data_IF_786295353628
#
_entry.id   IF_786295353628
#
_cell.length_a   1.000
_cell.length_b   1.000
_cell.length_c   1.000
_cell.angle_alpha   90.00
_cell.angle_beta   90.00
_cell.angle_gamma   90.00
#
_symmetry.space_group_name_H-M   'P 1'
#
loop_
_entity.id
_entity.type
_entity.pdbx_description
1 polymer ?
#
# COMPACT_ATOMS: atom_id res chain seq x y z
N UNK A 1 12.25 -24.49 -28.13
CA UNK A 1 11.47 -24.73 -27.19
C UNK A 1 11.61 -23.80 -25.96
N UNK A 2 10.60 -23.67 -25.51
CA UNK A 2 10.20 -22.35 -24.12
C UNK A 2 11.05 -22.84 -23.08
N UNK A 3 11.58 -22.66 -22.59
CA UNK A 3 12.59 -24.03 -21.51
C UNK A 3 12.03 -23.05 -19.87
N UNK A 4 11.12 -22.19 -19.91
CA UNK A 4 10.40 -21.51 -18.70
C UNK A 4 9.47 -22.02 -18.74
N UNK A 5 8.23 -22.44 -19.69
CA UNK A 5 7.13 -23.16 -19.89
C UNK A 5 7.39 -24.64 -19.06
N UNK A 6 8.63 -24.84 -18.90
CA UNK A 6 8.89 -26.31 -18.24
C UNK A 6 9.06 -26.60 -16.84
N UNK A 7 8.98 -24.89 -16.24
CA UNK A 7 9.31 -24.62 -14.56
C UNK A 7 8.38 -25.30 -13.94
N UNK A 8 8.37 -25.72 -12.65
CA UNK A 8 7.28 -25.47 -11.66
C UNK A 8 6.71 -24.29 -11.16
N UNK A 9 5.30 -24.18 -11.15
CA UNK A 9 4.71 -22.95 -11.06
C UNK A 9 5.18 -21.96 -9.44
N UNK A 10 5.74 -23.01 -8.46
CA UNK A 10 6.44 -22.25 -7.06
C UNK A 10 7.77 -21.10 -7.75
N UNK A 11 8.53 -21.97 -8.66
CA UNK A 11 9.58 -21.11 -9.37
C UNK A 11 9.15 -20.04 -10.56
N UNK A 12 7.97 -20.17 -10.44
CA UNK A 12 7.39 -18.86 -12.07
C UNK A 12 6.84 -17.64 -10.96
N UNK A 13 6.41 -18.21 -9.82
CA UNK A 13 5.85 -17.61 -8.82
C UNK A 13 7.15 -16.49 -8.10
N UNK A 14 8.11 -17.38 -7.99
CA UNK A 14 9.50 -16.84 -7.09
C UNK A 14 9.89 -15.84 -8.45
N UNK A 15 10.02 -16.20 -9.43
CA UNK A 15 10.47 -15.59 -11.16
C UNK A 15 9.71 -14.39 -10.94
N UNK A 16 8.09 -14.35 -10.99
CA UNK A 16 7.48 -13.24 -10.60
C UNK A 16 7.98 -11.98 -9.71
N UNK A 17 7.94 -12.85 -8.12
CA UNK A 17 8.49 -11.47 -7.67
C UNK A 17 9.92 -10.76 -7.78
N UNK A 18 11.16 -11.54 -8.84
CA UNK A 18 11.81 -11.02 -8.92
C UNK A 18 11.98 -9.67 -10.24
N UNK A 19 11.06 -10.31 -10.78
CA UNK A 19 10.51 -9.33 -12.33
C UNK A 19 10.49 -7.97 -11.88
N UNK A 20 10.78 -7.17 -13.13
CA UNK A 20 10.57 -5.92 -12.81
C UNK A 20 9.05 -5.96 -13.57
N UNK A 21 7.79 -5.13 -13.05
CA UNK A 21 6.71 -5.82 -12.95
C UNK A 21 6.25 -5.28 -14.39
N UNK A 22 6.72 -4.47 -15.08
CA UNK A 22 6.55 -4.56 -16.59
C UNK A 22 6.76 -5.93 -17.50
N UNK A 23 7.96 -6.16 -16.75
CA UNK A 23 8.29 -7.31 -17.65
C UNK A 23 7.83 -8.91 -17.04
N UNK A 24 7.43 -9.22 -15.69
CA UNK A 24 6.26 -9.65 -15.51
C UNK A 24 5.20 -9.81 -15.66
N UNK A 25 4.41 -8.53 -16.10
CA UNK A 25 2.91 -8.46 -16.57
C UNK A 25 3.43 -9.01 -18.28
N UNK A 26 4.13 -8.43 -18.63
CA UNK A 26 4.26 -8.65 -20.45
C UNK A 26 4.27 -10.06 -20.52
N UNK A 27 4.97 -10.85 -19.72
CA UNK A 27 5.05 -12.40 -19.35
C UNK A 27 3.55 -12.89 -18.79
N UNK A 28 2.73 -12.19 -18.48
CA UNK A 28 1.22 -12.44 -18.04
C UNK A 28 0.59 -13.03 -19.37
N UNK A 29 0.71 -11.64 -20.17
CA UNK A 29 0.38 -11.83 -21.41
C UNK A 29 0.31 -13.29 -22.23
N UNK A 30 1.77 -13.55 -21.81
CA UNK A 30 2.34 -14.45 -22.82
C UNK A 30 2.09 -16.27 -22.95
N UNK A 31 1.11 -16.15 -21.82
CA UNK A 31 1.03 -17.89 -21.03
C UNK A 31 -0.30 -17.28 -20.14
N UNK A 32 -1.37 -18.14 -20.04
CA UNK A 32 -2.55 -18.84 -19.29
C UNK A 32 -2.20 -19.12 -18.19
N UNK A 33 -0.61 -19.58 -18.02
CA UNK A 33 -0.48 -20.23 -16.69
C UNK A 33 0.16 -19.44 -16.36
N UNK A 34 0.81 -18.27 -16.44
CA UNK A 34 0.89 -17.13 -15.66
C UNK A 34 0.03 -16.08 -15.23
N UNK A 35 -1.16 -15.92 -16.12
CA UNK A 35 -2.30 -14.91 -15.20
C UNK A 35 -2.83 -15.82 -14.42
N UNK A 36 -2.84 -17.30 -14.23
CA UNK A 36 -3.04 -18.28 -12.85
C UNK A 36 -2.08 -17.62 -12.04
N UNK A 37 -1.18 -18.31 -12.22
CA UNK A 37 -0.43 -17.32 -10.88
C UNK A 37 -0.37 -16.16 -10.13
N UNK A 38 -0.53 -15.19 -11.45
CA UNK A 38 -0.96 -13.80 -10.42
C UNK A 38 -2.48 -13.97 -9.63
N UNK A 39 -3.10 -14.78 -10.25
CA UNK A 39 -4.70 -14.95 -9.23
C UNK A 39 -4.26 -15.96 -8.09
N UNK A 40 -3.20 -16.33 -7.59
CA UNK A 40 -2.59 -17.19 -6.47
C UNK A 40 -1.54 -16.69 -5.73
N UNK A 41 -1.18 -15.35 -5.96
CA UNK A 41 -0.01 -14.54 -5.41
C UNK A 41 -0.16 -14.10 -4.77
N UNK A 42 -0.30 -14.19 -3.41
CA UNK A 42 -0.45 -14.48 -1.95
C UNK A 42 0.42 -12.74 -1.56
N UNK A 43 1.74 -12.70 -2.10
CA UNK A 43 2.60 -11.54 -1.48
C UNK A 43 3.03 -10.89 -3.09
N UNK A 44 2.76 -9.54 -3.03
CA UNK A 44 3.03 -8.53 -3.91
C UNK A 44 3.87 -7.58 -3.67
N UNK A 45 4.83 -7.37 -4.07
CA UNK A 45 5.90 -6.51 -3.82
C UNK A 45 5.70 -5.48 -5.24
N UNK A 46 5.88 -4.44 -5.01
CA UNK A 46 6.23 -3.24 -6.40
C UNK A 46 7.32 -2.29 -6.07
N UNK A 47 8.51 -1.93 -6.39
CA UNK A 47 9.53 -0.96 -6.48
C UNK A 47 9.61 -0.66 -7.76
N UNK A 48 9.92 0.57 -7.50
CA UNK A 48 10.57 1.68 -8.25
C UNK A 48 10.38 1.34 -10.06
N UNK A 49 9.00 1.42 -10.64
CA UNK A 49 8.98 1.78 -12.26
C UNK A 49 7.97 3.18 -11.88
N UNK A 50 8.70 3.52 -12.55
CA UNK A 50 7.54 5.30 -13.52
C UNK A 50 6.42 5.02 -14.34
N UNK A 51 5.73 4.06 -13.66
CA UNK A 51 4.50 3.36 -14.42
C UNK A 51 3.20 3.95 -13.81
N UNK A 52 2.47 4.70 -14.63
CA UNK A 52 1.13 5.26 -14.20
C UNK A 52 0.45 4.72 -13.21
N UNK A 53 -0.36 5.22 -12.69
CA UNK A 53 -1.15 4.29 -11.53
C UNK A 53 -1.87 4.06 -12.19
N UNK A 54 -2.95 4.24 -13.08
CA UNK A 54 -3.78 3.89 -14.27
C UNK A 54 -3.36 2.20 -14.37
N UNK A 55 -1.70 1.55 -14.77
CA UNK A 55 -1.74 0.38 -15.08
C UNK A 55 -1.40 0.05 -13.92
N UNK A 56 -1.09 0.85 -12.46
CA UNK A 56 -0.99 -0.14 -11.32
C UNK A 56 -2.38 -0.71 -11.06
N UNK A 57 -3.34 0.18 -11.36
CA UNK A 57 -4.56 -0.61 -11.23
C UNK A 57 -5.40 -1.91 -11.86
N UNK A 58 -4.65 -1.27 -13.03
CA UNK A 58 -4.90 -2.84 -13.82
C UNK A 58 -4.62 -4.10 -13.48
N UNK A 59 -2.97 -4.07 -13.25
CA UNK A 59 -2.20 -4.83 -12.55
C UNK A 59 -2.86 -5.68 -11.42
N UNK A 60 -3.04 -5.18 -10.39
CA UNK A 60 -3.53 -5.33 -9.49
C UNK A 60 -4.73 -5.91 -9.71
N UNK A 61 -5.68 -5.78 -10.17
CA UNK A 61 -7.20 -6.06 -10.61
C UNK A 61 -7.11 -7.66 -10.75
N UNK A 62 -5.92 -8.01 -11.03
CA UNK A 62 -5.63 -9.73 -11.66
C UNK A 62 -5.33 -10.65 -10.32
N UNK A 63 -4.84 -10.00 -9.33
CA UNK A 63 -4.68 -10.61 -7.84
C UNK A 63 -5.85 -10.64 -6.91
N UNK A 64 -6.64 -11.78 -6.87
CA UNK A 64 -7.54 -11.95 -5.76
C UNK A 64 -7.64 -12.64 -4.37
N UNK A 65 -6.32 -13.26 -3.83
CA UNK A 65 -6.23 -13.90 -3.08
C UNK A 65 -4.87 -13.08 -2.45
N UNK A 66 -4.66 -11.95 -2.61
CA UNK A 66 -3.56 -11.11 -2.41
C UNK A 66 -3.69 -10.85 -0.57
N UNK A 67 -3.08 -11.27 -0.04
CA UNK A 67 -2.79 -11.00 1.70
C UNK A 67 -1.80 -9.81 1.83
N UNK A 68 -1.02 -10.18 0.97
CA UNK A 68 0.33 -8.88 1.57
C UNK A 68 0.85 -7.81 -0.13
N UNK A 69 0.47 -6.44 0.69
CA UNK A 69 1.22 -5.73 -0.64
C UNK A 69 1.91 -4.83 -0.37
N UNK A 70 3.23 -4.60 -0.72
CA UNK A 70 4.21 -3.54 -0.55
C UNK A 70 4.13 -2.88 -1.92
N UNK A 71 3.97 -1.31 -1.53
CA UNK A 71 4.09 -0.35 -2.84
C UNK A 71 5.11 0.71 -2.60
N UNK A 72 6.26 0.55 -3.18
CA UNK A 72 7.07 1.49 -2.83
C UNK A 72 7.90 1.75 -3.57
N UNK A 73 7.64 3.61 -3.58
CA UNK A 73 7.97 4.71 -4.45
C UNK A 73 7.48 4.57 -5.91
N UNK A 74 6.24 3.93 -6.35
CA UNK A 74 5.07 4.22 -7.21
C UNK A 74 4.70 5.53 -7.71
N UNK A 75 4.83 6.05 -7.25
CA UNK A 75 4.14 7.66 -7.76
C UNK A 75 5.01 8.45 -8.24
N UNK A 76 4.70 9.07 -9.35
CA UNK A 76 5.43 9.89 -10.04
C UNK A 76 5.10 11.52 -9.58
N UNK A 77 6.49 12.32 -9.66
CA UNK A 77 6.05 13.85 -9.52
C UNK A 77 5.08 14.22 -11.08
N UNK A 78 4.41 15.07 -10.17
CA UNK A 78 3.18 15.59 -11.18
C UNK A 78 2.06 14.80 -11.33
N UNK A 79 1.58 13.29 -10.64
CA UNK A 79 0.67 12.36 -11.29
C UNK A 79 -0.75 12.91 -10.70
N UNK A 80 -1.56 12.87 -11.64
CA UNK A 80 -2.62 13.14 -10.83
C UNK A 80 -4.12 11.80 -11.35
N UNK A 81 -4.92 11.87 -10.16
CA UNK A 81 -5.64 10.77 -10.22
C UNK A 81 -5.88 9.93 -9.02
N UNK A 82 -6.13 9.05 -9.23
CA UNK A 82 -7.03 8.12 -7.66
C UNK A 82 -6.05 7.22 -7.51
N UNK A 83 -5.37 6.35 -6.43
CA UNK A 83 -4.83 5.11 -6.53
C UNK A 83 -5.52 4.17 -5.17
N UNK A 84 -6.46 3.12 -5.85
CA UNK A 84 -7.61 2.45 -5.09
C UNK A 84 -6.75 1.28 -4.47
N UNK A 85 -6.89 0.83 -3.53
CA UNK A 85 -6.37 -0.32 -2.46
C UNK A 85 -7.58 -0.87 -1.98
N UNK A 86 -8.40 -1.79 -3.00
CA UNK A 86 -9.75 -2.44 -2.56
C UNK A 86 -9.05 -4.28 -2.68
N UNK A 87 -8.91 -4.62 -1.78
CA UNK A 87 -8.70 -5.86 -1.32
C UNK A 87 -8.81 -6.65 -0.60
N UNK A 88 -9.81 -7.73 -0.57
CA UNK A 88 -10.69 -8.35 0.74
C UNK A 88 -10.37 -9.11 1.53
N UNK A 89 -8.82 -9.46 0.80
CA UNK A 89 -7.95 -10.85 1.51
C UNK A 89 -7.09 -10.27 1.96
N UNK A 90 -6.90 -8.83 2.16
CA UNK A 90 -5.47 -7.78 1.94
C UNK A 90 -5.34 -7.74 3.66
N UNK A 91 -3.96 -8.68 4.17
CA UNK A 91 -3.90 -8.30 5.49
C UNK A 91 -2.91 -7.21 5.94
N UNK A 92 -1.83 -7.13 5.03
CA UNK A 92 -0.75 -6.39 4.83
C UNK A 92 -0.40 -5.11 4.06
N UNK A 93 -0.81 -4.12 4.48
CA UNK A 93 -0.48 -3.16 3.43
C UNK A 93 0.84 -2.11 3.64
N UNK A 94 2.41 -2.29 2.62
CA UNK A 94 2.92 -0.88 2.99
C UNK A 94 3.23 -0.56 1.74
N UNK A 95 3.23 1.00 2.38
CA UNK A 95 2.98 2.02 0.83
C UNK A 95 4.23 3.18 1.50
N UNK A 96 5.07 2.62 0.81
CA UNK A 96 6.43 4.04 0.78
C UNK A 96 6.70 4.73 -0.28
N UNK A 97 6.54 6.23 -0.35
CA UNK A 97 7.01 7.28 -0.98
C UNK A 97 8.23 8.35 -0.23
N UNK A 98 8.87 8.55 -1.55
CA UNK A 98 10.30 9.48 -1.29
C UNK A 98 9.94 10.51 -1.86
N UNK A 99 8.90 11.04 -2.30
CA UNK A 99 9.41 12.34 -3.42
C UNK A 99 9.18 13.54 -2.74
N UNK A 100 10.05 14.47 -2.70
CA UNK A 100 9.82 15.75 -1.87
C UNK A 100 8.53 16.73 -2.54
N UNK A 101 8.05 16.41 -3.19
CA UNK A 101 6.84 17.26 -4.11
C UNK A 101 5.34 16.81 -3.62
N UNK A 102 4.42 17.35 -2.98
CA UNK A 102 3.43 17.30 -2.54
C UNK A 102 2.66 16.10 -4.02
N UNK A 103 2.16 15.41 -3.69
CA UNK A 103 1.23 14.34 -4.81
C UNK A 103 -0.29 14.87 -5.12
N UNK A 104 -0.39 14.84 -5.63
CA UNK A 104 -1.59 15.46 -6.67
C UNK A 104 -2.98 13.94 -6.70
N UNK A 105 -2.53 12.70 -6.03
CA UNK A 105 -2.95 11.70 -5.94
C UNK A 105 -4.01 11.52 -4.70
N UNK A 106 -5.07 11.06 -5.02
CA UNK A 106 -5.92 10.38 -3.92
C UNK A 106 -5.99 8.96 -3.14
N UNK A 107 -5.50 8.68 -2.33
CA UNK A 107 -5.08 7.35 -2.38
C UNK A 107 -6.48 6.96 -1.74
N UNK A 108 -7.35 6.14 -2.12
CA UNK A 108 -8.20 5.11 -1.80
C UNK A 108 -7.96 3.72 -0.92
N UNK A 109 -7.70 3.47 0.50
CA UNK A 109 -7.38 2.08 1.14
C UNK A 109 -8.95 1.53 1.69
N UNK A 110 -9.63 0.21 1.07
CA UNK A 110 -10.71 -0.30 1.49
C UNK A 110 -10.83 -1.83 1.28
N UNK A 111 -10.14 -2.39 2.60
CA UNK A 111 -9.35 -3.44 2.99
C UNK A 111 -9.98 -3.91 4.28
N UNK A 112 -11.02 -4.82 3.94
CA UNK A 112 -11.89 -4.84 5.03
C UNK A 112 -10.90 -6.22 6.47
N UNK A 113 -10.08 -7.33 5.67
CA UNK A 113 -8.91 -7.78 6.35
C UNK A 113 -8.00 -6.88 7.17
N UNK A 114 -7.58 -6.31 6.46
CA UNK A 114 -6.52 -5.24 7.02
C UNK A 114 -5.74 -5.57 8.53
N UNK A 115 -5.07 -6.04 8.99
CA UNK A 115 -4.55 -6.49 9.89
C UNK A 115 -3.51 -5.35 10.20
N UNK A 116 -2.19 -5.20 9.28
CA UNK A 116 -1.40 -4.37 9.06
C UNK A 116 -0.98 -3.13 8.14
N UNK A 117 -0.99 -2.22 8.66
CA UNK A 117 -0.81 -1.12 8.21
C UNK A 117 0.46 -0.11 7.95
N UNK A 118 1.24 -0.01 7.02
CA UNK A 118 2.28 1.02 6.84
C UNK A 118 1.99 2.02 5.86
N UNK A 119 2.10 3.15 6.20
CA UNK A 119 2.39 3.95 5.04
C UNK A 119 3.39 5.37 5.49
N UNK A 120 4.80 5.59 4.66
CA UNK A 120 5.27 6.15 4.63
C UNK A 120 5.38 7.37 3.58
N UNK A 121 5.23 8.57 3.73
CA UNK A 121 5.16 9.76 2.68
C UNK A 121 6.03 10.68 3.37
N UNK A 122 7.46 11.14 2.29
CA UNK A 122 7.92 12.34 2.58
C UNK A 122 7.29 13.68 2.25
N UNK A 123 6.24 13.45 1.28
CA UNK A 123 4.99 14.50 0.82
C UNK A 123 3.86 13.96 1.25
N UNK A 124 3.31 15.29 1.48
CA UNK A 124 1.22 14.91 1.34
C UNK A 124 0.70 14.44 0.45
N UNK A 125 -0.58 13.56 0.60
CA UNK A 125 -1.00 13.82 -0.36
C UNK A 125 -2.10 14.45 -0.88
N UNK A 126 -2.91 14.65 -1.85
CA UNK A 126 -4.32 15.60 -2.26
C UNK A 126 -4.75 15.17 -0.93
N UNK A 127 -5.45 14.09 -1.04
CA UNK A 127 -5.83 13.50 0.30
C UNK A 127 -5.81 11.96 0.34
N UNK A 128 -6.39 11.03 1.43
CA UNK A 128 -6.25 9.95 1.47
C UNK A 128 -7.48 9.91 2.13
N UNK A 129 -8.36 8.48 1.34
CA UNK A 129 -9.75 7.91 1.78
C UNK A 129 -9.57 6.56 2.81
N UNK A 130 -9.87 6.39 3.73
CA UNK A 130 -9.72 4.66 4.45
C UNK A 130 -10.95 4.87 4.85
N UNK A 131 -11.38 2.98 4.34
CA UNK A 131 -12.44 2.45 5.45
C UNK A 131 -12.17 1.23 5.69
N UNK A 132 -13.11 0.54 6.63
CA UNK A 132 -13.10 -0.62 7.13
C UNK A 132 -11.23 -1.30 7.98
N UNK A 133 -10.75 0.24 8.78
CA UNK A 133 -9.95 -0.41 9.37
C UNK A 133 -9.81 -1.10 10.83
N UNK A 134 -11.22 -0.90 11.36
CA UNK A 134 -11.76 -1.79 12.28
C UNK A 134 -10.71 -3.19 13.04
N UNK A 135 -10.50 -2.97 11.91
CA UNK A 135 -9.64 -4.95 12.07
C UNK A 135 -8.20 -4.63 12.27
N UNK A 136 -7.70 -3.71 12.40
CA UNK A 136 -6.10 -3.20 11.87
C UNK A 136 -5.57 -3.85 13.25
N UNK A 137 -4.51 -4.02 13.53
CA UNK A 137 -3.62 -4.40 15.11
C UNK A 137 -2.46 -3.79 14.79
N UNK A 138 -1.71 -3.35 13.63
CA UNK A 138 -0.22 -2.95 13.32
C UNK A 138 -0.65 -1.62 12.64
N UNK A 139 -0.47 -0.53 12.79
CA UNK A 139 -0.32 0.73 12.10
C UNK A 139 1.35 1.44 12.22
N UNK A 140 1.84 2.10 11.52
CA UNK A 140 2.97 2.83 11.26
C UNK A 140 2.09 3.98 10.09
N UNK A 141 2.18 5.03 10.72
CA UNK A 141 1.81 5.85 10.13
C UNK A 141 3.18 7.16 9.92
N UNK A 142 3.63 7.85 8.71
CA UNK A 142 4.67 8.47 8.75
C UNK A 142 4.41 9.38 7.65
N UNK A 143 3.31 10.60 7.89
CA UNK A 143 2.82 10.93 6.24
C UNK A 143 3.18 12.71 6.59
N UNK A 144 3.83 12.96 5.70
CA UNK A 144 4.12 14.89 6.08
C UNK A 144 2.82 15.67 5.60
N UNK A 145 2.77 16.23 6.79
CA UNK A 145 1.68 17.41 6.24
C UNK A 145 0.12 17.25 6.10
N UNK A 146 -0.02 16.51 6.81
CA UNK A 146 -1.68 15.78 6.25
C UNK A 146 -2.68 15.99 7.16
N UNK A 147 -3.58 16.49 7.52
CA UNK A 147 -4.53 17.26 8.52
C UNK A 147 -5.73 15.78 8.07
N UNK A 148 -5.41 14.91 7.38
CA UNK A 148 -6.37 13.49 7.31
C UNK A 148 -5.76 12.53 8.33
N UNK A 149 -4.72 12.75 8.62
CA UNK A 149 -3.99 11.43 9.38
C UNK A 149 -5.10 11.40 10.94
N UNK A 150 -5.24 12.69 11.39
CA UNK A 150 -6.25 12.32 12.26
C UNK A 150 -7.66 11.95 12.04
N UNK A 151 -8.20 11.32 11.18
CA UNK A 151 -9.12 11.27 10.66
C UNK A 151 -9.17 9.48 10.74
N UNK A 152 -7.91 8.55 10.10
CA UNK A 152 -7.29 7.50 9.88
C UNK A 152 -7.25 6.86 11.64
N UNK A 153 -6.59 7.85 12.47
CA UNK A 153 -6.33 7.91 14.04
C UNK A 153 -7.46 7.25 14.29
N UNK A 154 -8.76 8.37 14.39
CA UNK A 154 -9.93 8.10 14.71
C UNK A 154 -10.54 6.78 14.26
N UNK A 155 -10.34 6.35 13.19
CA UNK A 155 -11.24 4.88 12.65
C UNK A 155 -10.03 3.54 13.17
N UNK A 156 -9.06 4.18 13.81
CA UNK A 156 -8.19 2.34 14.25
C UNK A 156 -8.48 2.19 15.79
N UNK A 157 -9.40 1.10 15.74
CA UNK A 157 -10.14 1.30 17.07
C UNK A 157 -9.58 -0.27 17.99
N UNK A 158 -8.81 -0.87 17.21
CA UNK A 158 -8.44 -2.47 17.70
C UNK A 158 -6.61 -2.46 17.74
N UNK A 159 -5.93 -1.18 17.59
CA UNK A 159 -4.63 -0.97 17.34
C UNK A 159 -4.01 -1.40 18.78
N UNK A 160 -3.26 -2.41 18.63
CA UNK A 160 -2.21 -2.56 19.48
C UNK A 160 -0.87 -2.39 19.37
N UNK A 161 -0.41 -1.69 18.34
CA UNK A 161 1.11 -1.19 17.99
C UNK A 161 0.69 0.00 16.76
N UNK A 162 0.62 1.46 17.92
CA UNK A 162 0.77 2.64 16.81
C UNK A 162 2.09 2.96 16.87
N UNK A 163 2.62 3.46 15.77
CA UNK A 163 3.75 4.28 15.47
C UNK A 163 3.78 5.30 14.49
N UNK A 164 3.95 6.10 15.08
CA UNK A 164 3.96 8.02 14.66
C UNK A 164 5.36 8.55 14.01
N UNK A 165 5.45 8.69 12.64
CA UNK A 165 6.54 9.15 12.41
C UNK A 165 6.69 10.41 13.09
N UNK A 166 7.79 11.12 13.15
CA UNK A 166 7.92 12.65 13.40
C UNK A 166 7.33 13.61 12.48
N UNK A 167 7.22 13.62 11.50
CA UNK A 167 6.49 14.11 10.12
C UNK A 167 4.69 14.29 10.86
N UNK A 168 4.21 13.31 11.44
CA UNK A 168 3.01 13.50 11.84
C UNK A 168 3.04 14.32 13.18
N UNK A 169 3.96 14.62 14.30
CA UNK A 169 4.18 15.21 15.53
C UNK A 169 4.08 17.41 14.90
N UNK A 170 4.18 17.51 13.60
CA UNK A 170 3.92 18.76 13.30
C UNK A 170 2.60 19.00 13.05
N UNK A 171 1.75 18.09 12.96
CA UNK A 171 -0.18 18.42 12.56
C UNK A 171 -0.79 18.00 13.50
N UNK A 172 -0.21 17.20 14.89
CA UNK A 172 -0.95 17.06 15.68
C UNK A 172 -0.97 18.32 16.62
N UNK A 173 -0.45 19.36 16.82
CA UNK A 173 -0.39 20.55 17.40
C UNK A 173 -1.70 21.76 16.82
N UNK A 174 -1.94 21.27 15.82
CA UNK A 174 -3.38 22.12 15.39
C UNK A 174 -4.93 21.04 15.68
N UNK A 175 -4.99 19.86 15.83
CA UNK A 175 -5.77 19.14 16.49
C UNK A 175 -6.24 19.62 17.64
N UNK A 176 -7.64 19.53 17.42
CA UNK A 176 -8.87 19.99 19.07
C UNK A 176 -8.74 19.07 19.44
N UNK A 177 -8.23 18.55 20.91
CA UNK A 177 -8.16 17.57 21.45
C UNK A 177 -9.18 16.90 21.75
N UNK A 178 -10.53 16.60 21.44
CA UNK A 178 -11.62 15.74 21.28
C UNK A 178 -11.81 15.31 19.75
N UNK A 179 -10.60 15.41 19.27
CA UNK A 179 -9.96 14.47 17.93
C UNK A 179 -8.98 13.69 17.80
N UNK A 180 -7.89 14.00 19.12
CA UNK A 180 -7.36 12.99 19.35
C UNK A 180 -7.40 11.75 19.73
N UNK A 181 -7.30 10.37 19.48
CA UNK A 181 -7.70 9.19 19.94
C UNK A 181 -6.83 8.87 21.38
N UNK A 182 -7.17 8.01 22.17
CA UNK A 182 -6.98 7.39 23.22
C UNK A 182 -5.69 6.50 22.77
N UNK A 183 -4.76 6.63 22.49
CA UNK A 183 -3.92 5.44 22.43
C UNK A 183 -2.94 5.19 23.33
N UNK A 184 -3.58 3.57 23.81
CA UNK A 184 -3.04 3.08 25.25
C UNK A 184 -1.77 2.70 24.71
N UNK A 185 -1.24 2.40 23.36
CA UNK A 185 -0.20 1.73 23.18
C UNK A 185 0.87 2.94 22.29
N UNK A 186 0.97 4.12 22.32
CA UNK A 186 2.07 4.91 21.81
C UNK A 186 3.51 4.33 22.00
N UNK A 187 4.06 3.73 20.74
CA UNK A 187 5.34 3.60 20.80
C UNK A 187 6.31 4.82 19.90
N UNK A 188 6.88 5.58 20.91
CA UNK A 188 7.72 6.67 20.37
C UNK A 188 9.06 6.19 19.69
N UNK A 189 9.40 5.78 18.51
CA UNK A 189 10.85 5.33 18.37
C UNK A 189 11.59 7.29 17.81
N UNK A 190 12.63 7.03 19.33
CA UNK A 190 13.32 7.67 19.41
C UNK A 190 14.56 7.59 18.54
#
# INVERSE_FOLDING_TARGET
MDRISDLPDCILLHILSFLPTKTAFSTTVLSRRWTRLCHDLQHFEFKFNQIPVGNLEELLSHCTALETLVLDSVCRSGEEGQLSICFPSLESLHFKSYLRVALRLILVIDTPSLKRLHIQAESGFREIRVRNLHNVEEASIDIYKQSSVLEFLAELCRIRILELGLSVFDCLPEAPPHRIPEFNCLIDNI
#
